data_IF_546327548494
#
_entry.id   IF_546327548494
#
_cell.length_a   1.000
_cell.length_b   1.000
_cell.length_c   1.000
_cell.angle_alpha   90.00
_cell.angle_beta   90.00
_cell.angle_gamma   90.00
#
_symmetry.space_group_name_H-M   'P 1'
#
loop_
_entity.id
_entity.type
_entity.pdbx_description
1 polymer ?
#
# COMPACT_ATOMS: atom_id res chain seq x y z
N UNK A 1 -16.81 -21.29 -0.66
CA UNK A 1 -16.48 -19.82 0.04
C UNK A 1 -14.73 -19.75 -0.38
N UNK A 2 -14.39 -19.70 -1.24
CA UNK A 2 -12.88 -19.21 -1.77
C UNK A 2 -12.66 -18.31 -1.02
N UNK A 3 -11.77 -18.96 -0.11
CA UNK A 3 -10.86 -17.68 1.13
C UNK A 3 -9.89 -16.37 -0.53
N UNK A 4 -10.02 -15.51 0.29
CA UNK A 4 -9.26 -14.27 -0.90
C UNK A 4 -7.61 -14.77 -0.39
N UNK A 5 -7.13 -15.02 -1.77
CA UNK A 5 -5.58 -15.49 -1.44
C UNK A 5 -4.69 -14.13 -0.88
N UNK A 6 -3.89 -13.83 -0.28
CA UNK A 6 -3.04 -12.53 -0.34
C UNK A 6 -2.02 -12.75 -1.33
N UNK A 7 -2.03 -11.57 -1.97
CA UNK A 7 -1.31 -11.36 -3.10
C UNK A 7 -0.33 -9.63 -2.93
N UNK A 8 0.20 -9.96 -3.49
CA UNK A 8 1.33 -8.55 -4.12
C UNK A 8 0.70 -7.91 -4.98
N UNK A 9 0.56 -6.33 -4.86
CA UNK A 9 0.24 -5.49 -5.98
C UNK A 9 1.19 -4.31 -6.12
N UNK A 10 1.10 -3.72 -7.00
CA UNK A 10 2.00 -2.77 -7.49
C UNK A 10 0.99 -1.50 -7.52
N UNK A 11 1.15 -0.61 -7.27
CA UNK A 11 0.33 0.75 -6.98
C UNK A 11 0.84 1.61 -7.75
N UNK A 12 0.79 2.59 -9.10
CA UNK A 12 1.69 3.50 -9.50
C UNK A 12 1.28 4.58 -9.51
N UNK A 13 1.63 5.84 -9.08
CA UNK A 13 0.49 6.77 -8.46
C UNK A 13 0.08 7.00 -7.66
N UNK A 14 1.00 5.87 -6.49
CA UNK A 14 -0.04 5.55 -5.24
C UNK A 14 0.21 6.49 -4.35
N UNK A 15 0.68 7.39 -4.57
CA UNK A 15 0.93 8.80 -3.35
C UNK A 15 0.09 9.92 -3.06
N UNK A 16 -1.41 9.72 -3.80
CA UNK A 16 -2.27 10.86 -3.70
C UNK A 16 -3.33 9.81 -4.30
N UNK A 17 -4.74 10.46 -4.65
CA UNK A 17 -6.07 10.35 -5.24
C UNK A 17 -6.58 9.22 -4.93
N UNK A 18 -6.83 8.43 -6.38
CA UNK A 18 -7.25 7.21 -6.90
C UNK A 18 -6.23 6.54 -6.08
N UNK A 19 -5.08 6.59 -6.37
CA UNK A 19 -3.35 5.54 -6.30
C UNK A 19 -3.60 5.22 -4.70
N UNK A 20 -3.90 6.24 -4.09
CA UNK A 20 -3.76 6.39 -2.62
C UNK A 20 -5.13 5.59 -2.25
N UNK A 21 -5.95 5.52 -2.81
CA UNK A 21 -7.49 4.94 -2.18
C UNK A 21 -7.66 3.40 -2.84
N UNK A 22 -7.15 2.84 -3.71
CA UNK A 22 -6.68 1.75 -4.25
C UNK A 22 -5.39 1.18 -3.18
N UNK A 23 -4.62 1.81 -3.26
CA UNK A 23 -3.34 1.13 -2.07
C UNK A 23 -4.09 0.81 -0.79
N UNK A 24 -4.84 1.66 -0.08
CA UNK A 24 -5.32 1.21 1.51
C UNK A 24 -6.68 0.19 1.12
N UNK A 25 -7.41 0.06 0.30
CA UNK A 25 -8.59 -0.77 -0.02
C UNK A 25 -7.89 -2.33 -0.18
N UNK A 26 -6.75 -2.40 -1.07
CA UNK A 26 -5.79 -3.00 -1.17
C UNK A 26 -5.10 -4.20 0.17
N UNK A 27 -4.74 -3.40 1.09
CA UNK A 27 -3.84 -3.25 2.05
C UNK A 27 -4.89 -3.86 3.34
N UNK A 28 -6.19 -3.49 3.43
CA UNK A 28 -7.26 -3.76 3.68
C UNK A 28 -7.85 -4.99 3.99
N UNK A 29 -7.69 -5.71 2.80
CA UNK A 29 -8.12 -6.85 1.94
C UNK A 29 -6.87 -7.54 1.79
N UNK A 30 -5.98 -7.23 2.57
CA UNK A 30 -4.77 -8.76 3.31
C UNK A 30 -3.77 -8.63 2.33
N UNK A 31 -4.09 -7.95 1.07
CA UNK A 31 -2.44 -7.59 -0.03
C UNK A 31 -1.82 -7.36 0.81
N UNK A 32 0.08 -7.38 0.27
CA UNK A 32 1.06 -7.01 0.52
C UNK A 32 1.36 -5.52 -0.48
N UNK A 33 1.12 -4.44 -0.37
CA UNK A 33 1.49 -3.39 -1.64
C UNK A 33 2.50 -2.46 -1.46
N UNK A 34 2.95 -2.29 -2.87
CA UNK A 34 4.06 -1.46 -3.01
C UNK A 34 3.33 -0.02 -3.72
N UNK A 35 4.32 1.06 -2.94
CA UNK A 35 3.54 2.27 -3.64
C UNK A 35 4.70 3.30 -4.04
N UNK A 36 4.51 3.27 -6.36
CA UNK A 36 4.80 4.35 -6.27
C UNK A 36 5.08 5.29 -6.93
N UNK A 37 5.56 6.27 -6.67
CA UNK A 37 5.76 7.98 -6.99
C UNK A 37 6.29 8.65 -7.86
N UNK A 38 6.70 9.33 -8.23
CA UNK A 38 7.17 10.28 -9.47
C UNK A 38 8.53 11.46 -8.27
N UNK A 39 7.24 12.32 -7.60
CA UNK A 39 7.77 13.81 -7.12
C UNK A 39 7.09 13.73 -5.71
N UNK A 40 6.85 13.15 -5.20
CA UNK A 40 5.74 13.29 -3.71
C UNK A 40 5.79 12.35 -3.02
N UNK A 41 7.18 12.30 -2.08
CA UNK A 41 7.59 11.47 -1.44
C UNK A 41 7.50 11.04 -0.05
N UNK A 42 7.24 12.50 0.51
CA UNK A 42 6.39 12.76 1.74
C UNK A 42 4.60 11.91 1.66
N UNK A 43 4.06 12.50 0.45
CA UNK A 43 2.82 11.59 0.82
C UNK A 43 2.96 10.48 0.36
N UNK A 44 3.89 9.24 -0.25
CA UNK A 44 4.07 8.06 -0.71
C UNK A 44 4.10 7.99 1.21
N UNK A 45 5.07 8.23 1.96
CA UNK A 45 5.93 7.68 3.24
C UNK A 45 4.17 7.79 4.01
N UNK A 46 3.74 7.99 3.66
CA UNK A 46 2.18 8.49 4.77
C UNK A 46 1.24 7.66 4.06
N UNK A 47 1.33 7.10 3.04
CA UNK A 47 0.26 6.17 2.44
C UNK A 47 1.22 4.64 2.89
N UNK A 48 2.20 4.31 2.88
CA UNK A 48 3.06 3.52 3.42
C UNK A 48 2.48 3.00 4.98
N UNK A 49 3.04 4.40 5.89
CA UNK A 49 2.87 4.25 7.25
C UNK A 49 1.20 4.10 7.28
N UNK A 50 0.11 4.29 6.53
CA UNK A 50 -1.14 4.47 6.80
C UNK A 50 -1.63 2.76 6.50
N UNK A 51 -1.09 2.31 5.78
CA UNK A 51 -1.17 0.58 4.92
C UNK A 51 0.14 -0.19 5.44
N UNK A 52 0.85 -0.03 6.32
CA UNK A 52 1.24 -0.98 7.26
C UNK A 52 0.70 -2.08 8.00
N UNK A 53 1.18 -3.35 8.57
CA UNK A 53 0.74 -3.84 9.53
C UNK A 53 1.17 -3.35 10.80
N UNK A 54 0.50 -3.31 11.93
CA UNK A 54 1.05 -2.86 13.33
C UNK A 54 2.13 -3.79 13.67
N UNK A 55 2.55 -4.68 12.96
CA UNK A 55 3.34 -5.46 13.43
C UNK A 55 4.59 -5.73 12.28
N UNK A 56 4.78 -4.61 11.37
CA UNK A 56 5.73 -5.00 10.05
C UNK A 56 7.44 -4.92 10.91
N UNK A 57 8.27 -5.91 10.74
CA UNK A 57 9.73 -5.58 10.77
C UNK A 57 10.36 -4.53 10.11
N UNK A 58 10.73 -3.12 10.40
CA UNK A 58 11.38 -2.30 9.12
C UNK A 58 12.55 -3.44 8.89
N UNK A 59 12.42 -3.43 7.01
CA UNK A 59 13.52 -4.11 6.57
C UNK A 59 14.60 -2.41 6.49
N UNK A 60 15.55 -2.74 6.91
CA UNK A 60 16.66 -1.87 6.22
C UNK A 60 17.36 -2.55 4.83
#
# INVERSE_FOLDING_TARGET
MGGNIPRSALVTGGSRGIGRATAIRLAANGHRVAVNYNSHPEEATAVVEEIAPLEAPLLQ
#
